data_IF_395408692058
#
_entry.id   IF_395408692058
#
_cell.length_a   1.000
_cell.length_b   1.000
_cell.length_c   1.000
_cell.angle_alpha   90.00
_cell.angle_beta   90.00
_cell.angle_gamma   90.00
#
_symmetry.space_group_name_H-M   'P 1'
#
loop_
_entity.id
_entity.type
_entity.pdbx_description
1 polymer ?
#
# COMPACT_ATOMS: atom_id res chain seq x y z
N UNK A 1 -1.04 38.65 -15.86
CA UNK A 1 -0.18 38.27 -14.95
C UNK A 1 -0.96 37.07 -13.79
N UNK A 2 -1.62 36.06 -14.41
CA UNK A 2 -2.63 34.99 -14.40
C UNK A 2 -1.45 33.83 -14.31
N UNK A 3 -0.95 33.77 -15.23
CA UNK A 3 -0.01 32.48 -15.43
C UNK A 3 0.77 31.72 -14.17
N UNK A 4 1.64 32.60 -13.43
CA UNK A 4 1.90 31.85 -12.07
C UNK A 4 1.30 30.68 -10.71
N UNK A 5 0.53 31.19 -10.51
CA UNK A 5 -0.46 30.85 -9.37
C UNK A 5 -1.07 29.00 -9.81
N UNK A 6 -1.59 29.37 -11.16
CA UNK A 6 -2.09 28.30 -11.84
C UNK A 6 -0.65 26.92 -12.52
N UNK A 7 0.79 26.88 -12.89
CA UNK A 7 1.37 26.32 -12.51
C UNK A 7 2.20 26.10 -11.10
N UNK A 8 1.83 26.43 -10.45
CA UNK A 8 1.80 26.46 -8.87
C UNK A 8 1.63 25.37 -8.54
N UNK A 9 0.31 25.04 -8.66
CA UNK A 9 -0.98 24.26 -7.93
C UNK A 9 -0.54 22.95 -8.83
N UNK A 10 -0.07 22.46 -9.96
CA UNK A 10 -0.33 21.35 -10.96
C UNK A 10 1.07 21.33 -10.41
N UNK A 11 2.41 22.23 -10.01
CA UNK A 11 3.74 21.50 -9.69
C UNK A 11 3.47 21.44 -8.08
N UNK A 12 2.79 21.85 -7.32
CA UNK A 12 2.69 21.45 -5.91
C UNK A 12 1.92 19.86 -6.00
N UNK A 13 0.90 19.35 -6.70
CA UNK A 13 0.28 18.06 -6.83
C UNK A 13 1.23 17.25 -6.95
N UNK A 14 2.11 17.71 -8.27
CA UNK A 14 3.43 16.88 -8.82
C UNK A 14 4.17 16.20 -7.13
N UNK A 15 4.77 17.43 -7.04
CA UNK A 15 5.97 17.75 -5.64
C UNK A 15 4.91 16.71 -4.76
N UNK A 16 4.14 16.47 -4.33
CA UNK A 16 3.62 16.42 -3.27
C UNK A 16 2.86 14.37 -3.32
N UNK A 17 2.40 14.35 -4.77
CA UNK A 17 2.48 13.26 -4.99
C UNK A 17 3.54 12.08 -4.98
N UNK A 18 4.92 12.59 -6.04
CA UNK A 18 6.31 11.71 -6.08
C UNK A 18 6.97 11.90 -4.98
N UNK A 19 6.85 12.91 -3.41
CA UNK A 19 7.36 13.06 -2.54
C UNK A 19 6.69 12.11 -1.54
N UNK A 20 5.93 12.14 -1.84
CA UNK A 20 4.88 10.60 -0.96
C UNK A 20 5.07 9.31 -1.41
N UNK A 21 5.29 9.10 -2.72
CA UNK A 21 5.26 7.77 -2.90
C UNK A 21 6.92 7.18 -2.82
N UNK A 22 7.92 7.85 -2.95
CA UNK A 22 9.37 7.98 -2.96
C UNK A 22 9.18 7.33 -1.54
N UNK A 23 8.78 8.28 -0.72
CA UNK A 23 9.14 7.72 0.76
C UNK A 23 7.84 6.43 1.42
N UNK A 24 7.75 5.35 0.69
CA UNK A 24 6.56 4.36 0.55
C UNK A 24 7.48 3.45 0.20
N UNK A 25 7.97 2.53 0.44
CA UNK A 25 8.91 1.20 -0.57
C UNK A 25 7.70 0.70 -0.92
N UNK A 26 6.79 -0.02 -0.41
CA UNK A 26 5.71 -1.02 -1.38
C UNK A 26 5.50 -0.80 -2.35
N UNK A 27 5.28 0.89 -2.68
CA UNK A 27 4.36 1.78 -3.54
C UNK A 27 5.93 2.24 -4.20
N UNK A 28 7.22 2.64 -3.96
CA UNK A 28 8.13 3.16 -4.80
C UNK A 28 8.51 1.56 -5.85
N UNK A 29 8.57 0.40 -5.30
CA UNK A 29 9.19 -0.64 -5.72
C UNK A 29 8.18 -1.20 -7.16
N UNK A 30 6.54 -0.74 -6.93
CA UNK A 30 5.69 -1.73 -7.63
C UNK A 30 6.15 -0.51 -8.92
N UNK A 31 6.05 0.88 -8.56
CA UNK A 31 6.38 1.97 -9.45
C UNK A 31 7.63 1.42 -10.62
N UNK A 32 8.30 1.06 -9.82
CA UNK A 32 9.97 0.99 -10.85
C UNK A 32 9.88 -0.47 -11.34
N UNK A 33 9.01 -1.14 -10.91
CA UNK A 33 8.54 -2.14 -11.74
C UNK A 33 7.67 -1.85 -12.95
N UNK A 34 7.28 -1.12 -13.40
CA UNK A 34 6.49 -0.61 -14.52
C UNK A 34 7.51 -0.45 -15.11
N UNK A 35 6.99 -0.58 -17.11
CA UNK A 35 7.79 -0.12 -17.28
C UNK A 35 7.24 -0.20 -18.70
N UNK A 36 7.49 0.92 -20.00
CA UNK A 36 6.93 1.03 -21.05
C UNK A 36 8.23 1.02 -22.36
N UNK A 37 8.91 -0.11 -22.24
CA UNK A 37 10.04 -0.67 -23.43
C UNK A 37 10.89 0.59 -23.74
N UNK A 38 11.04 1.12 -24.83
CA UNK A 38 11.23 2.32 -25.48
C UNK A 38 10.73 3.59 -25.55
N UNK A 39 9.75 3.89 -24.71
CA UNK A 39 8.88 4.95 -24.56
C UNK A 39 9.89 6.20 -23.74
N UNK A 40 9.77 7.08 -24.48
CA UNK A 40 11.12 8.45 -24.19
C UNK A 40 10.09 9.93 -24.02
N UNK A 41 10.17 9.61 -22.40
CA UNK A 41 9.16 10.77 -22.09
C UNK A 41 9.33 12.22 -22.21
N UNK A 42 10.54 12.85 -22.69
CA UNK A 42 11.11 13.69 -22.45
C UNK A 42 10.87 14.06 -24.12
N UNK A 43 10.96 13.31 -25.19
CA UNK A 43 10.27 13.49 -26.48
C UNK A 43 8.91 13.31 -26.26
N UNK A 44 8.17 12.60 -25.72
CA UNK A 44 6.67 12.82 -25.59
C UNK A 44 6.10 14.10 -24.65
N UNK A 45 6.83 14.50 -23.40
CA UNK A 45 6.67 16.04 -22.58
C UNK A 45 6.87 17.28 -24.21
N UNK A 46 8.00 17.06 -25.12
CA UNK A 46 8.47 18.10 -25.91
C UNK A 46 7.25 18.60 -27.16
N UNK A 47 6.80 17.16 -27.54
CA UNK A 47 5.81 17.31 -28.54
C UNK A 47 4.54 17.66 -28.05
N UNK A 48 4.34 16.91 -26.78
CA UNK A 48 2.75 17.53 -26.60
C UNK A 48 3.16 19.08 -26.15
N UNK A 49 4.00 19.52 -25.48
CA UNK A 49 4.08 21.17 -25.58
C UNK A 49 4.04 21.77 -26.81
N UNK A 50 4.70 21.31 -27.96
CA UNK A 50 4.53 22.16 -29.33
C UNK A 50 3.02 21.90 -29.67
N UNK A 51 2.25 20.73 -29.31
CA UNK A 51 1.05 21.00 -29.86
C UNK A 51 0.28 22.31 -29.55
N UNK A 52 0.48 22.86 -28.44
CA UNK A 52 -0.47 24.71 -28.40
C UNK A 52 -1.74 24.19 -28.06
N UNK A 53 -1.42 22.94 -27.13
CA UNK A 53 -3.37 22.57 -26.62
C UNK A 53 -3.94 21.41 -27.74
N UNK A 54 -3.37 21.11 -28.70
CA UNK A 54 -3.74 20.01 -29.74
C UNK A 54 -3.87 18.51 -29.22
N UNK A 55 -2.94 18.44 -28.42
CA UNK A 55 -2.27 16.72 -28.15
C UNK A 55 -2.46 16.61 -26.63
N UNK A 56 -2.90 15.26 -25.95
CA UNK A 56 -2.80 15.15 -24.82
C UNK A 56 -1.46 13.87 -24.56
N UNK A 57 -1.40 13.76 -22.98
CA UNK A 57 -0.39 12.46 -23.15
C UNK A 57 -0.76 11.11 -23.65
N UNK A 58 -0.08 10.66 -24.59
CA UNK A 58 -0.21 9.36 -24.95
C UNK A 58 0.00 8.77 -23.02
N UNK A 59 -0.53 7.71 -23.17
CA UNK A 59 -0.24 7.24 -20.99
C UNK A 59 0.04 5.35 -21.75
N UNK A 60 -0.27 5.37 -22.94
CA UNK A 60 0.15 3.42 -23.28
C UNK A 60 -1.35 2.71 -23.01
N UNK A 61 -1.31 1.87 -23.46
CA UNK A 61 -2.33 0.81 -23.67
C UNK A 61 -2.62 0.14 -22.21
N UNK A 62 -1.73 -0.15 -21.73
CA UNK A 62 -1.59 -1.07 -20.47
C UNK A 62 -1.60 -0.26 -18.85
N UNK A 63 -2.08 -0.76 -17.87
CA UNK A 63 -2.28 -0.35 -16.64
C UNK A 63 -0.51 0.16 -16.20
N UNK A 64 0.63 -0.78 -16.52
CA UNK A 64 1.96 -0.85 -15.96
C UNK A 64 2.29 0.64 -17.61
N UNK A 65 1.89 0.53 -18.06
CA UNK A 65 2.94 2.01 -18.90
C UNK A 65 1.75 2.74 -18.73
N UNK A 66 0.60 3.12 -17.83
CA UNK A 66 0.18 4.11 -17.83
C UNK A 66 0.80 4.80 -16.47
N UNK A 67 1.17 3.89 -15.28
CA UNK A 67 1.69 3.91 -13.96
C UNK A 67 3.08 4.85 -14.49
N UNK A 68 3.76 3.84 -15.83
CA UNK A 68 5.39 4.11 -15.44
C UNK A 68 5.23 5.86 -16.92
N UNK A 69 4.18 5.64 -17.37
CA UNK A 69 4.23 7.94 -17.77
C UNK A 69 3.71 8.44 -17.37
N UNK A 70 3.04 7.81 -16.24
CA UNK A 70 2.22 9.43 -15.38
C UNK A 70 3.37 9.36 -14.47
N UNK A 71 4.02 8.69 -13.55
CA UNK A 71 5.03 8.59 -12.46
C UNK A 71 5.93 9.53 -13.45
N UNK A 72 6.69 9.20 -14.14
CA UNK A 72 7.80 10.12 -15.33
C UNK A 72 7.38 11.26 -16.10
N UNK A 73 6.23 11.70 -16.18
CA UNK A 73 5.60 12.86 -16.25
C UNK A 73 5.46 13.88 -15.49
N UNK A 74 4.81 13.45 -14.21
CA UNK A 74 5.27 14.34 -13.17
C UNK A 74 6.70 14.39 -12.18
N UNK A 75 7.80 13.09 -12.26
CA UNK A 75 9.17 13.30 -12.26
C UNK A 75 9.50 14.40 -12.88
N UNK A 76 9.65 14.20 -14.42
CA UNK A 76 9.75 15.51 -15.61
C UNK A 76 9.78 16.79 -14.73
N UNK A 77 8.10 16.59 -14.39
CA UNK A 77 7.57 18.15 -14.47
C UNK A 77 8.35 18.61 -12.94
N UNK A 78 8.48 18.06 -11.71
CA UNK A 78 9.17 18.02 -10.71
C UNK A 78 10.68 18.80 -10.86
N UNK A 79 11.71 18.11 -11.15
CA UNK A 79 12.98 17.99 -12.09
C UNK A 79 12.49 18.85 -12.61
N UNK A 80 12.41 19.35 -13.53
CA UNK A 80 12.71 20.39 -14.67
C UNK A 80 11.86 21.79 -14.49
N UNK A 81 10.84 22.11 -13.17
CA UNK A 81 9.86 22.81 -12.81
C UNK A 81 9.25 23.15 -14.36
N UNK A 82 9.03 22.26 -15.01
CA UNK A 82 7.97 22.43 -16.08
C UNK A 82 6.89 22.87 -16.24
N UNK A 83 6.54 24.19 -17.14
CA UNK A 83 5.14 24.58 -17.32
C UNK A 83 4.48 23.91 -18.06
N UNK A 84 3.30 22.97 -17.25
CA UNK A 84 1.99 22.42 -17.79
C UNK A 84 0.61 23.43 -18.23
N UNK A 85 0.85 24.82 -17.84
CA UNK A 85 0.25 25.11 -18.86
C UNK A 85 -0.96 25.46 -19.75
N UNK A 86 -0.22 24.91 -20.57
CA UNK A 86 -0.29 24.86 -21.83
C UNK A 86 -0.76 23.52 -22.42
N UNK A 87 -0.23 22.62 -21.68
CA UNK A 87 -0.62 20.71 -21.99
C UNK A 87 -2.26 20.68 -21.29
N UNK A 88 -2.21 21.33 -19.77
CA UNK A 88 -3.52 21.16 -19.09
C UNK A 88 -4.30 21.55 -19.74
N UNK A 89 -4.57 22.44 -21.08
CA UNK A 89 -5.60 23.30 -22.12
C UNK A 89 -5.98 22.14 -22.59
N UNK A 90 -4.68 20.98 -23.71
CA UNK A 90 -5.68 20.29 -23.91
C UNK A 90 -6.45 19.26 -23.93
N UNK A 91 -6.46 19.23 -22.24
CA UNK A 91 -7.47 18.18 -21.64
C UNK A 91 -8.97 18.86 -21.42
N UNK A 92 -9.07 20.09 -21.79
CA UNK A 92 -10.04 20.77 -21.85
C UNK A 92 -9.82 22.20 -22.06
N UNK A 93 -10.53 22.01 -24.08
CA UNK A 93 -10.30 22.77 -24.40
C UNK A 93 -11.69 23.92 -24.43
N UNK A 94 -12.84 23.68 -23.84
CA UNK A 94 -13.96 24.59 -23.96
C UNK A 94 -14.45 25.14 -22.49
N UNK A 95 -13.60 24.86 -21.30
CA UNK A 95 -13.71 25.51 -20.37
C UNK A 95 -13.02 26.53 -20.43
N UNK A 96 -13.90 27.55 -19.63
CA UNK A 96 -13.39 29.31 -19.12
C UNK A 96 -12.39 29.62 -18.36
N UNK A 97 -12.62 28.25 -17.03
CA UNK A 97 -11.90 28.86 -15.97
C UNK A 97 -10.63 27.57 -15.78
N UNK A 98 -9.84 27.86 -15.33
CA UNK A 98 -8.56 27.30 -14.88
C UNK A 98 -8.67 26.07 -14.31
N UNK A 99 -9.55 26.33 -13.19
CA UNK A 99 -9.90 25.00 -12.12
C UNK A 99 -10.63 23.76 -12.80
N UNK A 100 -11.09 23.88 -13.84
CA UNK A 100 -12.02 23.22 -14.94
C UNK A 100 -11.04 22.60 -15.61
N UNK A 101 -10.31 23.32 -15.89
CA UNK A 101 -9.23 22.95 -16.88
C UNK A 101 -8.32 21.91 -16.18
N UNK A 102 -8.01 22.10 -14.85
CA UNK A 102 -7.04 20.78 -13.85
C UNK A 102 -7.84 19.64 -13.52
N UNK A 103 -9.49 19.75 -13.19
CA UNK A 103 -10.25 18.78 -12.89
C UNK A 103 -10.19 18.09 -14.18
N UNK A 104 -10.26 18.54 -15.12
CA UNK A 104 -10.53 17.59 -16.48
C UNK A 104 -8.77 17.07 -16.60
N UNK A 105 -7.94 17.55 -16.75
CA UNK A 105 -6.55 16.79 -16.33
C UNK A 105 -6.08 15.76 -15.46
N UNK A 106 -6.84 16.32 -14.15
CA UNK A 106 -6.82 14.87 -13.17
C UNK A 106 -7.63 13.82 -13.40
N UNK A 107 -8.32 14.31 -13.83
CA UNK A 107 -9.64 13.08 -14.25
C UNK A 107 -8.75 12.06 -14.65
N UNK A 108 -8.15 12.47 -16.13
CA UNK A 108 -7.72 11.49 -17.28
C UNK A 108 -5.70 11.57 -16.65
N UNK A 109 -5.47 11.64 -16.02
CA UNK A 109 -3.88 11.51 -15.44
C UNK A 109 -3.82 11.49 -13.79
N UNK A 110 -4.11 11.88 -13.12
CA UNK A 110 -4.26 11.84 -11.50
C UNK A 110 -4.78 10.34 -11.55
N UNK A 111 -5.45 10.62 -11.47
CA UNK A 111 -7.30 9.98 -10.99
C UNK A 111 -6.71 8.58 -11.85
N UNK A 112 -6.07 8.37 -12.66
CA UNK A 112 -6.09 6.57 -13.39
C UNK A 112 -4.48 6.56 -12.79
N UNK A 113 -3.49 7.06 -12.50
CA UNK A 113 -2.43 6.76 -11.34
C UNK A 113 -3.23 6.19 -10.23
N UNK A 114 -3.99 7.25 -8.97
CA UNK A 114 -4.33 6.79 -8.08
C UNK A 114 -5.03 5.55 -8.16
N UNK A 115 -5.85 5.52 -9.03
CA UNK A 115 -6.37 3.64 -8.88
C UNK A 115 -5.78 2.97 -9.20
N UNK A 116 -4.96 3.13 -10.11
CA UNK A 116 -3.89 1.81 -10.37
C UNK A 116 -2.69 1.24 -8.76
N UNK A 117 -2.28 2.39 -8.40
CA UNK A 117 -1.70 2.53 -6.88
C UNK A 117 -3.05 1.86 -6.16
N UNK A 118 -4.22 2.60 -5.82
CA UNK A 118 -5.39 1.94 -5.09
C UNK A 118 -5.27 0.21 -5.05
N UNK A 119 -5.47 0.18 -6.98
CA UNK A 119 -5.61 -1.00 -6.66
C UNK A 119 -4.63 -2.22 -6.61
N UNK A 120 -3.14 -1.86 -6.52
CA UNK A 120 -2.38 -3.11 -6.34
C UNK A 120 -2.31 -2.98 -4.52
N UNK A 121 -2.35 -1.65 -3.98
CA UNK A 121 -2.61 -1.76 -2.30
C UNK A 121 -3.73 -2.54 -2.20
N UNK A 122 -5.16 -2.73 -2.67
CA UNK A 122 -6.40 -2.90 -2.33
C UNK A 122 -5.88 -5.02 -2.83
N UNK A 123 -5.57 -4.92 -3.75
CA UNK A 123 -4.67 -6.85 -4.04
C UNK A 123 -3.63 -7.43 -2.83
N UNK A 124 -2.81 -6.03 -2.28
CA UNK A 124 -2.07 -6.72 -1.54
C UNK A 124 -2.95 -6.69 -0.26
N UNK A 125 -3.64 -5.89 -0.18
CA UNK A 125 -5.06 -5.63 1.15
C UNK A 125 -5.04 -7.11 1.13
N UNK A 126 -6.21 -7.91 0.06
CA UNK A 126 -6.72 -8.84 -0.36
C UNK A 126 -5.37 -9.54 0.17
N UNK A 127 -4.30 -10.14 -0.61
CA UNK A 127 -3.30 -10.84 -0.31
C UNK A 127 -2.86 -10.67 0.78
N UNK A 128 -3.03 -9.84 2.03
CA UNK A 128 -3.17 -9.46 3.31
C UNK A 128 -4.08 -10.02 4.21
N UNK A 129 -5.24 -10.23 3.30
CA UNK A 129 -6.74 -10.35 3.86
C UNK A 129 -7.48 -9.19 4.49
N UNK A 130 -7.34 -8.32 4.48
CA UNK A 130 -7.84 -7.06 4.81
C UNK A 130 -8.96 -6.87 4.14
N UNK A 131 -9.54 -8.00 3.33
CA UNK A 131 -11.16 -7.68 2.53
C UNK A 131 -11.21 -9.45 3.29
N UNK A 132 -12.45 -9.41 3.97
CA UNK A 132 -13.07 -10.29 4.40
C UNK A 132 -14.21 -9.66 3.92
N UNK A 133 -15.34 -9.45 3.38
CA UNK A 133 -16.50 -9.94 2.89
C UNK A 133 -16.24 -11.26 2.61
N UNK A 134 -16.72 -12.13 3.84
CA UNK A 134 -16.98 -13.30 4.07
C UNK A 134 -18.06 -13.88 2.69
N UNK A 135 -18.01 -14.25 1.59
CA UNK A 135 -18.46 -15.10 1.15
C UNK A 135 -17.71 -16.83 0.75
N UNK A 136 -18.17 -16.93 2.17
CA UNK A 136 -17.98 -19.16 2.05
C UNK A 136 -19.10 -19.13 0.93
N UNK A 137 -18.67 -19.39 -0.08
CA UNK A 137 -19.52 -20.69 -1.10
C UNK A 137 -18.39 -22.36 -0.85
N UNK A 138 -18.61 -22.80 0.52
CA UNK A 138 -18.26 -24.08 0.60
C UNK A 138 -18.84 -24.51 -0.71
N UNK A 139 -18.23 -25.21 -1.43
CA UNK A 139 -18.16 -26.40 -2.08
C UNK A 139 -17.22 -26.86 -2.61
N UNK A 140 -16.78 -28.12 -1.50
CA UNK A 140 -16.83 -29.85 -1.93
C UNK A 140 -15.01 -29.78 -2.56
N UNK A 141 -13.68 -30.32 -1.73
CA UNK A 141 -13.60 -31.99 -2.09
C UNK A 141 -12.48 -32.11 -1.15
N UNK A 142 -12.69 -32.99 -0.16
CA UNK A 142 -11.80 -33.87 0.29
C UNK A 142 -11.13 -33.48 1.84
N UNK A 143 -11.48 -33.88 3.03
CA UNK A 143 -11.14 -34.06 3.77
C UNK A 143 -11.71 -34.31 5.33
N UNK A 144 -12.54 -35.50 5.49
CA UNK A 144 -13.09 -35.90 6.43
C UNK A 144 -14.81 -35.17 7.33
N UNK A 145 -15.81 -35.69 7.27
CA UNK A 145 -17.46 -36.15 8.05
C UNK A 145 -17.01 -35.95 9.15
N UNK A 146 -18.26 -35.21 10.11
CA UNK A 146 -18.69 -35.34 11.48
C UNK A 146 -19.76 -35.08 11.17
N UNK A 147 -20.79 -36.48 11.65
CA UNK A 147 -21.86 -36.50 11.59
C UNK A 147 -22.23 -36.84 12.89
N UNK A 148 -22.63 -35.70 13.53
CA UNK A 148 -23.80 -36.81 14.72
C UNK A 148 -25.16 -35.77 14.56
N UNK A 149 -26.27 -36.67 14.85
CA UNK A 149 -27.22 -36.58 14.85
C UNK A 149 -27.78 -36.73 16.52
N UNK A 150 -28.91 -35.83 16.95
CA UNK A 150 -28.74 -36.15 18.79
C UNK A 150 -28.41 -35.70 19.88
N UNK A 151 -28.53 -34.70 20.16
CA UNK A 151 -28.22 -33.97 21.99
C UNK A 151 -26.73 -34.72 22.41
N UNK A 152 -25.84 -34.23 22.05
CA UNK A 152 -24.36 -34.14 22.77
C UNK A 152 -23.93 -32.62 22.36
N UNK A 153 -23.90 -31.90 23.44
CA UNK A 153 -22.94 -30.61 23.34
C UNK A 153 -21.80 -31.05 23.63
N UNK A 154 -21.09 -31.51 22.21
CA UNK A 154 -19.64 -31.45 22.42
C UNK A 154 -18.54 -30.34 22.20
N UNK A 155 -18.72 -30.08 23.84
CA UNK A 155 -17.76 -28.41 23.75
C UNK A 155 -16.37 -29.73 23.46
N UNK A 156 -15.75 -28.91 21.92
CA UNK A 156 -14.53 -29.71 21.87
C UNK A 156 -13.45 -27.96 22.00
N UNK A 157 -13.60 -27.44 23.48
CA UNK A 157 -12.49 -27.06 23.97
C UNK A 157 -10.81 -27.59 23.60
N UNK A 158 -10.55 -27.07 22.35
CA UNK A 158 -9.05 -27.88 22.05
C UNK A 158 -8.77 -25.86 23.56
N UNK A 159 -8.50 -26.52 24.36
CA UNK A 159 -7.39 -25.98 25.15
C UNK A 159 -6.18 -26.12 24.33
N UNK A 160 -5.54 -25.41 23.86
CA UNK A 160 -4.24 -25.80 23.11
C UNK A 160 -3.59 -24.64 24.11
N UNK A 161 -2.90 -25.83 25.07
CA UNK A 161 -2.01 -25.78 25.94
C UNK A 161 -1.09 -24.73 25.79
N UNK A 162 -1.22 -23.39 25.94
CA UNK A 162 0.26 -22.35 26.39
C UNK A 162 1.45 -22.73 26.27
N UNK A 163 2.34 -22.84 25.18
CA UNK A 163 3.21 -22.62 25.36
C UNK A 163 3.67 -20.99 25.71
N UNK A 164 3.47 -20.49 26.38
CA UNK A 164 3.70 -19.03 26.95
C UNK A 164 4.86 -18.48 27.35
N UNK A 165 6.17 -19.49 27.61
CA UNK A 165 6.98 -19.06 27.79
C UNK A 165 8.39 -18.46 27.12
N UNK A 166 7.93 -19.31 25.73
CA UNK A 166 8.71 -18.50 24.80
C UNK A 166 8.23 -17.61 23.91
N UNK A 167 7.17 -17.36 23.83
CA UNK A 167 6.20 -16.39 23.26
C UNK A 167 6.54 -15.19 23.97
N UNK A 168 6.43 -15.50 25.39
CA UNK A 168 6.26 -14.31 26.56
C UNK A 168 8.24 -13.83 26.64
N UNK A 169 9.06 -15.02 26.34
CA UNK A 169 10.35 -14.55 25.87
C UNK A 169 10.60 -13.46 24.88
N UNK A 170 10.11 -13.87 23.86
CA UNK A 170 10.03 -13.59 22.56
C UNK A 170 9.44 -12.21 21.99
N UNK A 171 8.42 -11.69 23.06
CA UNK A 171 8.11 -10.68 22.80
C UNK A 171 9.08 -9.52 23.91
N UNK A 172 9.28 -9.90 25.09
CA UNK A 172 10.29 -9.22 26.10
C UNK A 172 11.56 -8.99 24.93
N UNK A 173 12.06 -9.43 24.24
CA UNK A 173 13.41 -9.39 23.76
C UNK A 173 12.84 -8.46 22.27
N UNK A 174 11.59 -8.66 21.89
CA UNK A 174 11.19 -7.88 20.77
C UNK A 174 11.06 -6.12 21.53
N UNK A 175 10.24 -5.95 22.77
CA UNK A 175 10.60 -5.10 23.17
C UNK A 175 12.31 -4.56 23.67
N UNK A 176 12.53 -5.10 23.94
CA UNK A 176 13.99 -4.35 24.31
C UNK A 176 14.71 -4.39 23.39
N UNK A 177 14.76 -4.66 21.73
CA UNK A 177 15.47 -4.18 20.46
C UNK A 177 14.54 -3.25 20.23
N UNK A 178 13.42 -2.82 20.64
CA UNK A 178 12.98 -1.80 20.18
C UNK A 178 13.10 -0.57 20.80
N UNK A 179 14.20 -1.15 22.05
CA UNK A 179 14.64 0.51 22.66
C UNK A 179 16.11 1.29 21.94
N UNK A 180 16.39 0.96 20.67
CA UNK A 180 17.37 1.06 20.24
C UNK A 180 16.75 2.68 19.42
N UNK A 181 17.84 3.88 19.91
CA UNK A 181 17.70 4.70 19.21
C UNK A 181 17.70 5.03 17.27
N UNK A 182 17.64 3.86 16.79
CA UNK A 182 18.08 3.64 15.63
C UNK A 182 16.77 3.09 14.74
N UNK A 183 15.81 3.09 15.52
CA UNK A 183 14.52 2.59 15.32
C UNK A 183 13.71 3.66 15.16
N UNK A 184 13.03 4.14 13.56
CA UNK A 184 11.91 5.33 13.61
C UNK A 184 10.71 5.09 14.55
N UNK A 185 10.55 5.98 15.05
CA UNK A 185 9.20 6.14 15.96
C UNK A 185 8.12 5.38 15.49
N UNK A 186 8.10 6.00 14.88
CA UNK A 186 6.50 5.50 13.83
C UNK A 186 6.61 3.83 13.83
N UNK A 187 7.75 3.56 13.08
CA UNK A 187 7.85 2.04 13.09
C UNK A 187 8.10 1.18 14.23
N UNK A 188 8.52 2.12 15.64
CA UNK A 188 8.25 1.81 16.80
C UNK A 188 7.26 1.18 17.74
N UNK A 189 6.59 2.17 17.63
CA UNK A 189 4.80 2.41 17.77
C UNK A 189 4.12 0.86 16.85
N UNK A 190 4.62 1.13 16.23
CA UNK A 190 3.43 -0.36 14.96
C UNK A 190 4.08 -1.15 15.53
N UNK A 191 4.99 -1.37 15.75
CA UNK A 191 5.76 -2.73 16.38
C UNK A 191 4.84 -2.90 17.90
N UNK A 192 5.21 -2.17 18.62
CA UNK A 192 4.91 -2.15 19.99
C UNK A 192 3.53 -2.46 19.74
N UNK A 193 2.40 -1.80 19.91
CA UNK A 193 1.02 -1.60 19.73
C UNK A 193 0.34 -3.23 19.08
N UNK A 194 0.92 -3.50 17.64
CA UNK A 194 0.56 -5.05 16.86
C UNK A 194 0.93 -5.95 18.21
N UNK A 195 2.46 -6.03 18.51
CA UNK A 195 2.82 -7.31 19.64
C UNK A 195 1.80 -6.95 20.95
N UNK A 196 1.53 -5.48 21.66
CA UNK A 196 0.38 -6.15 22.71
C UNK A 196 -0.76 -6.59 22.32
N UNK A 197 -1.40 -6.11 21.12
CA UNK A 197 -2.61 -6.08 20.66
C UNK A 197 -2.98 -7.54 20.13
N UNK A 198 -1.45 -8.40 19.89
CA UNK A 198 -1.78 -9.77 19.07
C UNK A 198 -1.60 -10.70 20.81
N UNK A 199 -1.04 -10.54 21.67
CA UNK A 199 -0.51 -10.77 23.03
C UNK A 199 -1.87 -10.97 23.61
N UNK A 200 -2.63 -9.85 23.68
CA UNK A 200 -4.16 -9.63 24.53
C UNK A 200 -5.02 -10.40 23.51
N UNK A 201 -4.93 -10.64 22.34
CA UNK A 201 -5.96 -11.38 21.31
C UNK A 201 -5.68 -12.86 21.75
N UNK A 202 -3.99 -13.09 21.78
CA UNK A 202 -4.43 -14.81 21.83
C UNK A 202 -4.35 -15.02 23.20
N UNK A 203 -4.80 -14.76 24.11
CA UNK A 203 -5.24 -14.86 26.11
C UNK A 203 -7.06 -14.20 26.42
N UNK A 204 -7.39 -13.87 24.99
CA UNK A 204 -8.92 -13.65 25.01
C UNK A 204 -9.41 -15.04 24.62
N UNK A 205 -10.72 -15.19 25.43
CA UNK A 205 -11.68 -16.63 24.88
C UNK A 205 -12.46 -16.22 23.84
N UNK A 206 -12.20 -15.20 22.92
CA UNK A 206 -12.72 -14.81 21.91
C UNK A 206 -12.32 -14.14 21.28
N UNK A 207 -10.93 -14.69 20.45
CA UNK A 207 -10.04 -13.75 20.01
C UNK A 207 -10.75 -13.63 18.30
N UNK A 208 -10.25 -11.72 18.42
CA UNK A 208 -10.85 -11.41 16.81
C UNK A 208 -9.28 -11.93 15.81
N UNK A 209 -9.99 -12.59 15.46
CA UNK A 209 -8.80 -13.17 14.44
C UNK A 209 -8.62 -12.28 13.43
N UNK A 210 -9.17 -11.34 12.65
CA UNK A 210 -9.21 -9.95 11.83
C UNK A 210 -8.20 -8.82 12.37
N UNK A 211 -8.36 -8.95 13.46
CA UNK A 211 -7.43 -7.98 14.16
C UNK A 211 -6.00 -8.48 14.18
N UNK A 212 -5.96 -9.96 14.96
CA UNK A 212 -4.57 -10.18 14.91
C UNK A 212 -4.10 -9.97 13.66
N UNK A 213 -4.64 -10.52 12.31
CA UNK A 213 -4.18 -10.34 11.14
C UNK A 213 -3.76 -9.12 10.74
N UNK A 214 -4.67 -7.74 11.02
CA UNK A 214 -4.02 -6.57 10.83
C UNK A 214 -2.86 -6.55 11.14
N UNK A 215 -2.60 -6.74 13.06
CA UNK A 215 -1.81 -6.64 13.38
C UNK A 215 -0.22 -6.98 12.74
N UNK A 216 -0.24 -8.90 12.52
CA UNK A 216 0.88 -9.20 11.89
C UNK A 216 1.74 -8.71 10.74
N UNK A 217 0.12 -7.92 9.52
CA UNK A 217 0.53 -6.98 8.51
C UNK A 217 1.27 -6.06 8.83
N UNK A 218 1.05 -5.10 10.10
CA UNK A 218 1.71 -4.37 10.48
C UNK A 218 3.12 -4.71 11.15
N UNK A 219 3.33 -5.53 11.42
CA UNK A 219 4.70 -6.01 11.87
C UNK A 219 5.63 -6.57 10.91
N UNK A 220 4.67 -6.99 9.84
CA UNK A 220 5.61 -7.29 8.46
C UNK A 220 5.88 -6.12 7.44
N UNK A 221 4.77 -5.12 7.45
CA UNK A 221 5.66 -3.66 6.72
C UNK A 221 6.60 -2.89 7.87
N UNK A 222 6.50 -2.78 9.01
CA UNK A 222 7.40 -2.27 9.81
C UNK A 222 8.72 -3.17 9.43
N UNK A 223 9.02 -3.88 9.70
CA UNK A 223 10.43 -4.51 9.52
C UNK A 223 10.99 -4.33 8.26
N UNK A 224 9.74 -4.74 7.34
CA UNK A 224 10.53 -3.99 6.01
C UNK A 224 11.25 -2.56 5.88
N UNK A 225 10.92 -1.64 6.58
CA UNK A 225 11.08 -0.11 7.18
C UNK A 225 11.95 -0.04 7.45
N UNK A 226 12.57 -1.01 8.39
CA UNK A 226 13.74 -1.04 9.37
C UNK A 226 14.96 -2.44 9.00
N UNK A 227 15.64 -2.63 7.49
CA UNK A 227 16.20 -3.63 7.08
C UNK A 227 17.39 -3.67 7.48
N UNK A 228 17.78 -2.56 8.60
CA UNK A 228 19.49 -2.79 8.88
C UNK A 228 19.07 -3.10 10.78
N UNK A 229 17.73 -3.16 10.99
CA UNK A 229 17.76 -3.73 12.73
C UNK A 229 17.35 -5.33 12.70
N UNK A 230 18.60 -6.13 11.91
CA UNK A 230 18.84 -7.65 11.55
C UNK A 230 17.75 -8.29 12.74
N UNK A 231 18.17 -8.35 14.06
CA UNK A 231 17.87 -8.78 15.11
C UNK A 231 16.39 -8.75 15.62
N UNK A 232 15.80 -7.37 15.48
CA UNK A 232 14.60 -7.71 15.56
C UNK A 232 13.37 -7.57 14.72
N UNK A 233 14.16 -7.87 13.24
CA UNK A 233 13.38 -8.01 11.93
C UNK A 233 12.87 -9.78 12.29
N UNK A 234 14.42 -10.94 12.68
CA UNK A 234 14.26 -11.73 12.89
C UNK A 234 13.43 -12.46 14.33
N UNK A 235 13.28 -11.77 14.98
CA UNK A 235 12.96 -12.31 16.18
C UNK A 235 10.92 -11.86 16.36
N UNK A 236 10.28 -10.44 14.96
CA UNK A 236 9.39 -10.10 14.88
C UNK A 236 8.88 -11.06 14.12
N UNK A 237 9.90 -11.69 13.07
CA UNK A 237 9.12 -12.72 11.91
C UNK A 237 9.08 -14.25 12.60
N UNK A 238 10.09 -14.32 13.36
CA UNK A 238 9.64 -15.85 14.67
C UNK A 238 8.20 -15.84 15.11
N UNK A 239 8.10 -14.29 15.92
CA UNK A 239 6.53 -13.99 15.92
C UNK A 239 5.59 -14.30 15.20
N UNK A 240 5.25 -13.37 13.69
CA UNK A 240 4.44 -13.84 13.00
C UNK A 240 4.27 -15.30 12.62
N UNK A 241 5.50 -15.94 12.87
CA UNK A 241 5.39 -17.47 11.99
C UNK A 241 4.77 -18.04 13.23
N UNK A 242 4.72 -18.07 14.64
CA UNK A 242 4.38 -18.33 15.88
C UNK A 242 2.68 -17.90 15.58
N UNK A 243 2.52 -17.14 15.11
CA UNK A 243 1.16 -16.43 15.61
C UNK A 243 0.24 -17.20 14.14
N UNK A 244 0.98 -16.85 12.67
CA UNK A 244 -0.12 -17.12 11.75
C UNK A 244 -0.88 -18.55 11.96
N UNK A 245 -0.38 -19.90 11.99
CA UNK A 245 -1.48 -20.75 12.13
C UNK A 245 -2.46 -20.95 13.12
N UNK A 246 -2.32 -20.30 14.24
CA UNK A 246 -3.50 -20.05 15.57
C UNK A 246 -4.98 -18.95 15.05
N UNK A 247 -4.59 -18.27 13.41
CA UNK A 247 -5.67 -17.26 13.23
C UNK A 247 -6.20 -18.02 11.55
N UNK A 248 -5.61 -18.98 10.66
CA UNK A 248 -6.38 -19.76 10.30
C UNK A 248 -7.57 -20.66 10.64
#
# INVERSE_FOLDING_TARGET
>A
MHFSFNFIIILCQAQFLVLSLDKTPIIYEYINSCNRGEFDIESEIKEVSKGYGRYIFDLGDTFKEEIFTIYNIFKYIVDNNFDMSGIARAYDTRSKTFDEIIKSFNNRVSLIFINHIADYLTKIGIEMGYDEEVKYMITNNGGQVNISRDSSTLNATQNIGTNSEELISLVKEISKLLDDSSIPNDEREIIQESVETIQSELQSNEPKKGLVKSCVNGLKMAITNIPTAIELCNNVQQFIDYVTPKIQ
#
